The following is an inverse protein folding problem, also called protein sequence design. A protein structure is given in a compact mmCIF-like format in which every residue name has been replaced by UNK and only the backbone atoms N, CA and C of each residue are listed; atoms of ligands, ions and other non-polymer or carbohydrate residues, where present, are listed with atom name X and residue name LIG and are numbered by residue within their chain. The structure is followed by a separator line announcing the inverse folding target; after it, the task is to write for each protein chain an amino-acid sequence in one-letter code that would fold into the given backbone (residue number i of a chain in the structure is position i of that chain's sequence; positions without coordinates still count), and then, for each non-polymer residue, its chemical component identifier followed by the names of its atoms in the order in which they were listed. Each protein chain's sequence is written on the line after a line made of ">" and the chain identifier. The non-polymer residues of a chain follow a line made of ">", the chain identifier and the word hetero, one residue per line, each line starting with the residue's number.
data_IF_201955381545
#
_entry.id   IF_201955381545
#
_cell.length_a   1.000
_cell.length_b   1.000
_cell.length_c   1.000
_cell.angle_alpha   90.00
_cell.angle_beta   90.00
_cell.angle_gamma   90.00
#
_symmetry.space_group_name_H-M   'P 1'
#
loop_
_entity.id
_entity.type
_entity.pdbx_description
1 polymer ?
#
# COMPACT_ATOMS: atom_id res chain seq x y z
N UNK A 1 17.79 7.81 13.83
CA UNK A 1 16.37 6.94 13.69
C UNK A 1 15.50 7.03 12.09
N UNK A 2 15.42 5.26 12.08
CA UNK A 2 15.37 4.79 10.90
C UNK A 2 13.81 5.63 10.45
N UNK A 3 13.16 6.29 10.81
CA UNK A 3 11.49 6.43 10.44
C UNK A 3 11.75 6.57 8.64
N UNK A 4 10.52 5.64 7.99
CA UNK A 4 10.25 5.56 6.87
C UNK A 4 11.00 4.46 6.42
N UNK A 5 11.69 3.92 7.06
CA UNK A 5 12.65 2.59 6.07
C UNK A 5 11.80 0.89 6.67
N UNK A 6 11.05 1.51 7.97
CA UNK A 6 9.22 0.72 8.41
C UNK A 6 9.11 -0.18 7.45
N UNK A 7 9.23 -1.15 7.05
CA UNK A 7 8.29 -1.74 5.93
C UNK A 7 6.54 -2.26 6.58
N UNK A 8 5.84 -1.23 6.37
CA UNK A 8 4.31 -1.49 6.89
C UNK A 8 3.57 -2.61 5.58
N UNK A 9 2.95 -3.35 6.12
CA UNK A 9 1.67 -4.36 5.11
C UNK A 9 0.47 -3.75 5.14
N UNK A 10 0.08 -3.55 4.15
CA UNK A 10 -1.56 -2.90 4.66
C UNK A 10 -2.44 -4.51 3.90
N UNK A 11 -3.27 -5.38 4.31
CA UNK A 11 -4.08 -6.20 3.84
C UNK A 11 -4.91 -5.55 3.60
N UNK A 12 -5.82 -5.93 2.30
CA UNK A 12 -7.27 -5.35 1.88
C UNK A 12 -7.08 -4.24 1.44
N UNK A 13 -5.76 -3.66 1.00
CA UNK A 13 -5.61 -2.06 0.33
C UNK A 13 -5.82 -1.75 -0.70
N UNK A 14 -6.84 -2.21 -1.60
CA UNK A 14 -7.87 -1.85 -2.70
C UNK A 14 -9.22 -1.71 -1.87
N UNK A 15 -9.70 -1.63 -0.42
CA UNK A 15 -11.14 -1.23 -0.19
C UNK A 15 -10.77 0.15 0.10
N UNK A 16 -11.78 0.46 0.44
CA UNK A 16 -11.62 2.13 0.99
C UNK A 16 -10.78 2.45 2.22
N UNK A 17 -11.13 1.49 3.41
CA UNK A 17 -10.33 1.99 3.83
C UNK A 17 -8.77 1.58 3.79
N UNK A 18 -8.22 0.40 3.61
CA UNK A 18 -6.72 -0.18 3.48
C UNK A 18 -6.08 0.89 2.31
N UNK A 19 -6.77 1.25 1.41
CA UNK A 19 -6.35 2.50 0.52
C UNK A 19 -5.91 3.53 1.25
N UNK A 20 -6.79 4.46 1.78
CA UNK A 20 -6.37 5.39 2.44
C UNK A 20 -5.62 5.25 3.45
N UNK A 21 -5.56 4.25 4.43
CA UNK A 21 -4.00 3.65 4.89
C UNK A 21 -3.17 3.70 4.51
N UNK A 22 -3.18 2.88 3.78
CA UNK A 22 -1.87 2.91 2.54
C UNK A 22 -1.12 4.50 2.12
N UNK A 23 -2.16 5.19 1.59
CA UNK A 23 -1.90 6.12 1.02
C UNK A 23 -1.02 7.17 2.06
N UNK A 24 -1.90 7.70 3.23
CA UNK A 24 -1.40 8.16 4.57
C UNK A 24 0.04 7.64 5.13
N UNK A 25 0.01 6.40 4.96
CA UNK A 25 1.55 6.08 5.24
C UNK A 25 2.61 6.18 4.82
N UNK A 26 2.30 6.17 3.21
CA UNK A 26 3.18 6.60 2.26
C UNK A 26 3.63 8.01 2.31
N UNK A 27 2.51 8.79 2.64
CA UNK A 27 2.91 10.37 3.07
C UNK A 27 3.56 10.54 4.03
N UNK A 28 3.27 9.58 5.22
CA UNK A 28 4.40 10.03 6.62
C UNK A 28 5.93 9.09 5.99
N UNK A 29 6.42 8.84 5.16
CA UNK A 29 7.62 8.74 4.64
C UNK A 29 7.93 6.88 4.75
N UNK A 30 6.62 6.00 5.17
CA UNK A 30 7.06 4.78 5.63
C UNK A 30 7.35 4.11 4.21
N UNK A 31 7.60 2.66 4.05
CA UNK A 31 7.36 2.09 3.25
C UNK A 31 6.72 1.23 2.98
N UNK A 32 5.21 1.12 2.04
CA UNK A 32 4.43 0.80 2.40
C UNK A 32 4.37 -0.76 1.53
N UNK A 33 3.75 -2.10 1.36
CA UNK A 33 3.33 -2.59 0.92
C UNK A 33 1.86 -3.27 0.66
N UNK A 34 1.32 -3.43 0.03
CA UNK A 34 -0.40 -3.65 -0.47
C UNK A 34 -0.34 -4.70 -0.38
N UNK A 35 -1.31 -5.41 0.27
CA UNK A 35 -1.79 -6.66 -0.33
C UNK A 35 -3.18 -7.23 -0.37
N UNK A 36 -3.00 -7.53 -1.95
CA UNK A 36 -4.43 -7.73 -2.48
C UNK A 36 -4.74 -8.62 -3.09
N UNK A 37 -5.78 -9.42 -3.55
CA UNK A 37 -6.27 -10.28 -4.30
C UNK A 37 -6.35 -9.75 -5.59
N UNK A 38 -6.39 -8.77 -6.07
CA UNK A 38 -6.70 -7.87 -7.28
C UNK A 38 -5.71 -6.86 -7.70
N UNK A 39 -4.22 -7.65 -7.80
CA UNK A 39 -2.74 -6.68 -7.85
C UNK A 39 -2.88 -5.92 -9.36
N UNK A 40 -3.66 -6.03 -10.17
CA UNK A 40 -4.12 -5.77 -11.50
C UNK A 40 -5.52 -4.84 -11.67
N UNK A 41 -6.23 -4.70 -10.21
CA UNK A 41 -7.01 -3.70 -10.53
C UNK A 41 -7.19 -2.39 -10.19
N UNK A 42 -7.74 -1.51 -10.67
CA UNK A 42 -7.70 -0.04 -11.13
C UNK A 42 -7.10 1.07 -10.00
N UNK A 43 -7.27 0.10 -8.38
CA UNK A 43 -6.92 0.40 -7.45
C UNK A 43 -5.68 0.00 -6.95
N UNK A 44 -5.55 -1.14 -7.05
CA UNK A 44 -3.97 -1.21 -6.80
C UNK A 44 -2.76 -0.57 -7.92
N UNK A 45 -3.37 -0.51 -9.06
CA UNK A 45 -2.64 0.71 -10.04
C UNK A 45 -2.46 1.91 -9.44
N UNK A 46 -3.29 2.05 -9.02
CA UNK A 46 -3.04 3.75 -8.49
C UNK A 46 -1.83 3.97 -7.24
N UNK A 47 -2.26 2.83 -6.56
CA UNK A 47 -1.40 2.71 -5.25
C UNK A 47 0.00 2.31 -5.35
N UNK A 48 0.18 1.93 -6.84
CA UNK A 48 1.75 1.57 -7.44
C UNK A 48 2.32 2.74 -7.93
N UNK A 49 1.11 3.84 -8.64
CA UNK A 49 1.51 4.85 -9.38
C UNK A 49 2.35 5.89 -7.81
N UNK A 50 1.88 5.31 -7.18
CA UNK A 50 1.79 6.11 -5.55
C UNK A 50 3.61 5.91 -5.01
N UNK A 51 3.88 4.69 -5.37
CA UNK A 51 4.91 4.36 -5.27
C UNK A 51 4.75 2.97 -3.80
N UNK A 52 3.57 2.58 -3.75
CA UNK A 52 3.30 1.40 -2.62
C UNK A 52 3.97 -0.15 -3.84
N UNK A 53 4.22 -0.55 -3.25
CA UNK A 53 5.03 -2.36 -3.44
C UNK A 53 3.17 -2.70 -3.54
N UNK A 54 2.90 -3.24 -4.35
CA UNK A 54 1.26 -3.61 -4.71
C UNK A 54 1.91 -5.38 -4.88
N UNK A 55 1.44 -6.63 -3.81
CA UNK A 55 1.21 -8.34 -4.06
C UNK A 55 0.71 -8.54 -4.20
N UNK A 56 -0.34 -9.51 -4.82
CA UNK A 56 -0.56 -10.39 -4.64
C UNK A 56 -1.22 -11.15 -3.18
N UNK A 57 -1.72 -11.50 -2.45
CA UNK A 57 -2.32 -12.01 -1.28
C UNK A 57 -3.77 -11.66 -0.71
N UNK A 58 -3.71 -11.89 0.29
CA UNK A 58 -5.09 -11.52 1.53
C UNK A 58 -5.02 -12.12 2.76
#
# INVERSE_FOLDING_TARGET
>A
MEAGKNLIVVTGATGQQGGATARELLAKGHKVRAMTRKPDSPAALELAKLGVEVVAGD
#
